data_IF_029250131843
#
_entry.id   IF_029250131843
#
_cell.length_a   1.000
_cell.length_b   1.000
_cell.length_c   1.000
_cell.angle_alpha   90.00
_cell.angle_beta   90.00
_cell.angle_gamma   90.00
#
_symmetry.space_group_name_H-M   'P 1'
#
loop_
_entity.id
_entity.type
_entity.pdbx_description
1 polymer ?
#
# COMPACT_ATOMS: atom_id res chain seq x y z
N UNK A 1 9.55 6.68 -15.17
CA UNK A 1 7.67 6.81 -14.31
C UNK A 1 7.12 7.59 -15.43
N UNK A 2 6.22 7.02 -16.29
CA UNK A 2 5.14 7.57 -17.20
C UNK A 2 4.03 8.81 -16.94
N UNK A 3 3.55 9.59 -17.49
CA UNK A 3 2.13 10.31 -16.83
C UNK A 3 1.64 10.05 -18.24
N UNK A 4 0.42 10.09 -17.59
CA UNK A 4 -0.95 9.95 -18.79
C UNK A 4 -2.24 10.44 -17.85
N UNK A 5 -2.63 11.03 -19.26
CA UNK A 5 -4.52 11.62 -18.45
C UNK A 5 -5.35 10.46 -18.28
N UNK A 6 -6.09 10.32 -17.66
CA UNK A 6 -7.05 9.17 -17.25
C UNK A 6 -8.24 9.30 -19.08
N UNK A 7 -8.12 10.70 -19.75
CA UNK A 7 -8.45 10.50 -20.66
C UNK A 7 -8.46 9.68 -22.22
N UNK A 8 -6.61 9.99 -21.79
CA UNK A 8 -5.52 9.23 -22.91
C UNK A 8 -5.33 7.85 -22.44
N UNK A 9 -5.72 7.35 -21.36
CA UNK A 9 -5.19 6.44 -20.97
C UNK A 9 -6.65 5.17 -21.24
N UNK A 10 -7.97 6.09 -21.26
CA UNK A 10 -9.19 4.92 -21.76
C UNK A 10 -9.26 5.09 -22.73
N UNK A 11 -8.33 5.83 -23.73
CA UNK A 11 -9.11 5.86 -25.18
C UNK A 11 -7.43 5.11 -25.84
N UNK A 12 -6.82 4.70 -25.12
CA UNK A 12 -5.36 4.14 -25.70
C UNK A 12 -5.11 2.99 -24.63
N UNK A 13 -5.78 2.23 -24.26
CA UNK A 13 -5.80 1.67 -23.10
C UNK A 13 -5.15 -0.20 -23.13
N UNK A 14 -5.10 -0.35 -24.13
CA UNK A 14 -3.80 -1.48 -24.77
C UNK A 14 -2.36 -0.58 -24.56
N UNK A 15 -2.45 0.46 -25.28
CA UNK A 15 -1.08 1.57 -24.81
C UNK A 15 -0.81 1.49 -23.04
N UNK A 16 -1.30 1.91 -22.65
CA UNK A 16 -2.13 2.07 -21.27
C UNK A 16 -1.17 0.93 -20.63
N UNK A 17 -1.74 0.04 -20.05
CA UNK A 17 -1.66 -1.34 -19.91
C UNK A 17 0.10 -1.38 -20.05
N UNK A 18 0.14 -2.02 -21.40
CA UNK A 18 1.40 -2.36 -22.08
C UNK A 18 3.12 -1.28 -21.64
N UNK A 19 2.74 0.03 -21.28
CA UNK A 19 3.30 0.99 -20.41
C UNK A 19 3.31 0.35 -19.23
N UNK A 20 2.05 -0.08 -18.59
CA UNK A 20 2.34 -0.12 -17.09
C UNK A 20 3.22 -1.74 -16.81
N UNK A 21 2.94 -2.34 -17.93
CA UNK A 21 4.02 -4.01 -17.12
C UNK A 21 5.39 -3.36 -17.81
N UNK A 22 5.72 -2.36 -17.92
CA UNK A 22 7.49 -1.56 -17.93
C UNK A 22 7.86 -1.19 -16.80
N UNK A 23 7.16 0.08 -16.83
CA UNK A 23 7.10 1.07 -15.70
C UNK A 23 6.59 1.58 -14.92
N UNK A 24 6.17 1.99 -13.60
CA UNK A 24 4.93 2.72 -13.28
C UNK A 24 4.18 3.96 -13.99
N UNK A 25 3.35 3.78 -14.48
CA UNK A 25 2.26 4.91 -14.59
C UNK A 25 1.72 5.93 -14.25
N UNK A 26 1.95 7.19 -13.93
CA UNK A 26 1.12 8.28 -13.24
C UNK A 26 -0.20 8.84 -14.19
N UNK A 27 -1.68 8.41 -12.97
CA UNK A 27 -2.81 9.17 -14.34
C UNK A 27 -3.07 10.68 -13.60
N UNK A 28 -3.38 11.04 -14.24
CA UNK A 28 -3.86 12.51 -13.74
C UNK A 28 -5.71 13.09 -14.92
N UNK A 29 -5.81 13.40 -13.79
CA UNK A 29 -7.22 14.17 -13.98
C UNK A 29 -7.04 15.56 -13.98
N UNK A 30 -7.56 16.40 -15.22
CA UNK A 30 -7.53 17.41 -15.04
C UNK A 30 -5.96 18.45 -14.72
N UNK A 31 -4.66 17.55 -15.13
CA UNK A 31 -3.57 18.00 -14.52
C UNK A 31 -3.46 17.34 -13.11
N UNK A 32 -4.28 16.75 -11.97
CA UNK A 32 -4.17 16.60 -11.33
C UNK A 32 -3.46 15.39 -10.61
N UNK A 33 -2.62 14.67 -10.19
CA UNK A 33 -2.91 13.43 -10.13
C UNK A 33 -3.47 12.58 -9.43
N UNK A 34 -4.03 11.47 -9.78
CA UNK A 34 -4.73 10.70 -9.39
C UNK A 34 -4.95 9.07 -9.38
N UNK A 35 -3.78 8.89 -9.33
CA UNK A 35 -3.30 6.78 -9.17
C UNK A 35 -2.05 6.99 -10.08
N UNK A 36 -1.34 5.96 -9.29
CA UNK A 36 -0.46 4.75 -10.07
C UNK A 36 -1.01 3.52 -9.93
N UNK A 37 -0.37 3.09 -11.56
CA UNK A 37 -0.55 1.84 -11.97
C UNK A 37 0.37 1.19 -12.12
N UNK A 38 0.84 0.28 -11.78
CA UNK A 38 1.51 -0.38 -11.82
C UNK A 38 1.97 -2.15 -12.15
N UNK A 39 2.74 -2.97 -12.66
CA UNK A 39 2.67 -3.84 -13.14
C UNK A 39 1.90 -5.06 -11.92
N UNK A 40 1.45 -6.46 -12.13
CA UNK A 40 1.45 -7.24 -10.93
C UNK A 40 2.55 -7.86 -10.28
N UNK A 41 3.51 -7.70 -10.91
CA UNK A 41 4.91 -8.14 -10.39
C UNK A 41 5.57 -7.27 -9.57
N UNK A 42 4.87 -5.88 -9.60
CA UNK A 42 5.43 -5.04 -9.19
C UNK A 42 4.60 -4.24 -7.68
N UNK A 43 3.51 -4.90 -7.73
CA UNK A 43 2.77 -4.62 -6.94
C UNK A 43 2.81 -6.12 -5.83
N UNK A 44 3.00 -7.01 -6.51
CA UNK A 44 3.27 -8.31 -5.40
C UNK A 44 4.25 -7.72 -4.20
N UNK A 45 5.62 -7.46 -5.30
CA UNK A 45 6.85 -7.16 -4.21
C UNK A 45 6.35 -5.68 -3.79
N UNK A 46 5.99 -4.67 -4.22
CA UNK A 46 5.73 -3.70 -2.98
C UNK A 46 4.30 -4.18 -1.70
N UNK A 47 3.66 -5.03 -2.06
CA UNK A 47 3.19 -6.26 -0.94
C UNK A 47 4.48 -6.56 -0.33
N UNK A 48 5.30 -7.40 -0.43
CA UNK A 48 6.33 -7.97 -0.04
C UNK A 48 6.76 -7.24 1.10
N UNK A 49 7.22 -6.05 0.70
CA UNK A 49 7.91 -4.78 1.23
C UNK A 49 7.37 -4.18 2.64
N UNK A 50 5.82 -4.36 2.30
CA UNK A 50 4.98 -3.85 2.81
C UNK A 50 5.54 -4.94 4.99
N UNK A 51 5.14 -5.94 4.21
CA UNK A 51 4.73 -7.03 5.25
C UNK A 51 6.38 -6.96 5.99
N UNK A 52 7.08 -7.11 4.86
CA UNK A 52 8.66 -7.24 5.31
C UNK A 52 9.20 -6.03 6.57
N UNK A 53 8.81 -4.78 6.19
CA UNK A 53 8.89 -3.85 7.00
C UNK A 53 8.12 -3.51 8.41
N UNK A 54 6.99 -4.26 8.54
CA UNK A 54 6.42 -4.51 9.12
C UNK A 54 6.71 -5.92 10.69
N UNK A 55 7.38 -6.93 9.87
CA UNK A 55 8.06 -7.50 10.75
C UNK A 55 9.15 -7.09 11.15
N UNK A 56 10.11 -6.22 10.96
CA UNK A 56 10.94 -5.62 10.48
C UNK A 56 11.17 -4.92 12.11
N UNK A 57 9.72 -3.87 12.20
CA UNK A 57 9.58 -3.05 13.00
C UNK A 57 8.76 -3.82 14.45
N UNK A 58 8.25 -4.62 14.59
CA UNK A 58 8.03 -5.77 15.56
C UNK A 58 9.05 -6.21 16.18
N UNK A 59 10.07 -6.68 15.23
CA UNK A 59 11.31 -7.32 16.21
C UNK A 59 12.09 -5.85 16.99
N UNK A 60 12.11 -4.92 16.10
CA UNK A 60 13.24 -3.65 16.76
C UNK A 60 12.36 -3.87 18.28
N UNK A 61 10.58 -3.85 17.83
CA UNK A 61 9.52 -3.42 19.73
C UNK A 61 10.35 -4.88 20.87
N UNK A 62 10.39 -6.03 20.18
CA UNK A 62 10.61 -6.77 20.67
C UNK A 62 12.45 -6.79 21.42
N UNK A 63 12.88 -6.56 20.16
CA UNK A 63 14.76 -6.18 21.07
C UNK A 63 14.42 -4.74 22.23
N UNK A 64 13.44 -3.96 21.96
CA UNK A 64 13.73 -2.78 23.00
C UNK A 64 12.66 -3.10 24.20
N UNK A 65 11.89 -4.51 24.04
CA UNK A 65 11.24 -4.60 25.63
C UNK A 65 9.61 -4.12 25.38
N UNK A 66 9.36 -3.12 24.04
CA UNK A 66 8.14 -2.70 23.75
C UNK A 66 7.09 -3.90 23.65
N UNK A 67 7.34 -4.98 23.90
CA UNK A 67 6.41 -6.38 24.34
C UNK A 67 5.21 -6.02 25.17
N UNK A 68 3.78 -6.37 25.00
CA UNK A 68 2.88 -6.81 26.41
C UNK A 68 2.68 -8.28 26.18
N UNK A 69 2.40 -9.13 27.09
CA UNK A 69 2.25 -10.13 27.31
C UNK A 69 0.87 -10.58 27.17
N UNK A 70 0.61 -12.06 26.03
CA UNK A 70 -0.57 -11.94 25.54
C UNK A 70 -1.78 -13.01 26.37
N UNK A 71 -2.43 -11.62 27.06
CA UNK A 71 -3.35 -11.84 28.12
C UNK A 71 -4.70 -11.45 27.88
N UNK A 72 -6.00 -12.12 28.29
CA UNK A 72 -7.06 -11.87 27.96
C UNK A 72 -7.53 -10.16 27.66
N UNK A 73 -6.91 -9.73 28.85
CA UNK A 73 -7.18 -7.79 29.12
C UNK A 73 -6.44 -7.59 28.13
N UNK A 74 -5.05 -8.27 27.35
CA UNK A 74 -4.94 -7.51 26.81
C UNK A 74 -5.38 -7.56 25.53
N UNK A 75 -5.70 -8.55 24.92
CA UNK A 75 -6.34 -9.14 23.78
C UNK A 75 -7.71 -8.36 23.33
N UNK A 76 -8.73 -8.08 24.64
CA UNK A 76 -9.57 -7.07 24.52
C UNK A 76 -9.26 -5.89 24.59
N UNK A 77 -8.34 -5.24 24.97
CA UNK A 77 -7.67 -3.68 24.75
C UNK A 77 -7.88 -3.86 23.63
N UNK A 78 -6.70 -4.65 22.35
CA UNK A 78 -6.04 -4.88 21.12
C UNK A 78 -7.34 -4.77 19.94
N UNK A 79 -8.10 -5.76 20.61
CA UNK A 79 -9.86 -5.29 19.63
C UNK A 79 -10.35 -4.25 19.82
N UNK A 80 -10.58 -3.77 20.57
CA UNK A 80 -10.91 -2.49 21.32
C UNK A 80 -10.68 -1.27 20.30
N UNK A 81 -9.18 -1.12 20.06
CA UNK A 81 -8.70 -0.36 19.60
C UNK A 81 -8.80 -0.55 18.30
N UNK A 82 -8.83 -1.54 17.78
CA UNK A 82 -8.48 -1.77 16.37
C UNK A 82 -10.26 -1.53 16.12
N UNK A 83 -11.32 -2.04 16.71
CA UNK A 83 -12.93 -1.37 16.36
C UNK A 83 -12.85 -0.15 16.08
N UNK A 84 -12.49 0.80 17.11
CA UNK A 84 -12.53 2.05 17.06
C UNK A 84 -11.39 2.82 16.20
N UNK A 85 -10.17 2.26 15.60
CA UNK A 85 -9.98 2.86 14.69
C UNK A 85 -10.43 3.37 13.06
N UNK A 86 -10.47 4.94 13.29
CA UNK A 86 -11.37 6.02 12.05
C UNK A 86 -10.67 4.77 10.70
N UNK A 87 -11.19 5.09 9.77
CA UNK A 87 -10.77 4.05 8.48
C UNK A 87 -9.85 5.17 8.16
N UNK A 88 -8.78 5.27 7.30
CA UNK A 88 -7.41 5.61 6.97
C UNK A 88 -8.05 6.73 5.87
N UNK A 89 -8.07 7.97 6.01
CA UNK A 89 -8.62 9.15 5.62
C UNK A 89 -7.29 9.24 4.11
#
# INVERSE_FOLDING_TARGET
MKTMSATLASKEFGRFIDAAQREPVLLTKKDRPVAVTVSVADWEELVALRIERGVAAGLADVAEGRVTEMSDDAMEQRLARFRNRPPEA
#
